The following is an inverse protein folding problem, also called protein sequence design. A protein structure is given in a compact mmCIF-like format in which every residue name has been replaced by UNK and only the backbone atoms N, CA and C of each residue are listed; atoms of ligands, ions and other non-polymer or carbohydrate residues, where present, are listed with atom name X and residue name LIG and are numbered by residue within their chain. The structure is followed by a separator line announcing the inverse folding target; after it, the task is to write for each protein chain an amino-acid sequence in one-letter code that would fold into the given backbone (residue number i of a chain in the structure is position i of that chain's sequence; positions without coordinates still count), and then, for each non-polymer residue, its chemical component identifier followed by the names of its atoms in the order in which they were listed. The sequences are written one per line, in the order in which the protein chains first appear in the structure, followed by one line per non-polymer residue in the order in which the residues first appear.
data_IF_464666369141
#
_entry.id   IF_464666369141
#
_cell.length_a   1.000
_cell.length_b   1.000
_cell.length_c   1.000
_cell.angle_alpha   90.00
_cell.angle_beta   90.00
_cell.angle_gamma   90.00
#
_symmetry.space_group_name_H-M   'P 1'
#
loop_
_entity.id
_entity.type
_entity.pdbx_description
1 polymer ?
#
# COMPACT_ATOMS: atom_id res chain seq x y z
N UNK A 1 -16.30 39.83 -3.37
CA UNK A 1 -14.93 39.25 -3.97
C UNK A 1 -13.86 40.10 -3.16
N UNK A 2 -12.87 38.75 -2.99
CA UNK A 2 -11.54 39.79 -2.37
C UNK A 2 -10.78 41.05 -3.20
N UNK A 3 -10.98 41.73 -2.57
CA UNK A 3 -10.09 42.65 -3.68
C UNK A 3 -8.73 42.89 -4.06
N UNK A 4 -8.45 43.02 -5.12
CA UNK A 4 -7.20 42.71 -5.74
C UNK A 4 -5.71 43.16 -4.96
N UNK A 5 -6.03 43.75 -4.34
CA UNK A 5 -4.99 44.89 -2.95
C UNK A 5 -4.85 44.30 -1.64
N UNK A 6 -6.30 43.84 -1.60
CA UNK A 6 -6.57 42.63 -0.53
C UNK A 6 -4.96 41.55 -0.38
N UNK A 7 -4.33 41.09 0.52
CA UNK A 7 -3.65 40.07 0.50
C UNK A 7 -4.14 38.70 1.26
N UNK A 8 -4.09 38.11 0.55
CA UNK A 8 -4.46 36.24 0.96
C UNK A 8 -3.36 35.92 2.64
N UNK A 9 -4.38 34.84 3.17
CA UNK A 9 -3.97 34.59 4.50
C UNK A 9 -2.25 34.10 4.44
N UNK A 10 -1.92 32.89 3.28
CA UNK A 10 -1.05 32.91 2.37
C UNK A 10 0.13 33.85 2.58
N UNK A 11 -0.07 34.83 2.24
CA UNK A 11 0.55 35.68 1.36
C UNK A 11 1.41 36.44 3.10
N UNK A 12 0.89 36.14 4.25
CA UNK A 12 1.53 36.79 5.40
C UNK A 12 1.68 35.66 6.65
N UNK A 13 0.76 35.03 6.87
CA UNK A 13 1.17 33.68 7.70
C UNK A 13 0.37 32.54 7.51
N UNK A 14 0.88 31.39 8.00
CA UNK A 14 0.48 29.68 8.24
C UNK A 14 0.53 29.23 9.15
N UNK A 15 -0.53 28.32 9.73
CA UNK A 15 -0.01 27.37 10.79
C UNK A 15 0.78 25.75 10.46
N UNK A 16 1.83 26.24 9.86
CA UNK A 16 3.30 25.57 9.23
C UNK A 16 3.09 24.08 10.22
N UNK A 17 3.11 24.45 11.74
CA UNK A 17 3.71 23.30 12.47
C UNK A 17 2.59 22.29 12.89
N UNK A 18 1.42 22.93 12.64
CA UNK A 18 0.17 22.07 12.72
C UNK A 18 -0.08 21.39 12.07
N UNK A 19 -0.28 22.09 10.89
CA UNK A 19 -0.01 21.17 9.58
C UNK A 19 0.34 19.77 9.02
N UNK A 20 2.00 20.40 9.93
CA UNK A 20 2.77 19.52 9.18
C UNK A 20 2.80 18.39 9.80
N UNK A 21 2.34 18.76 11.60
CA UNK A 21 2.01 17.51 12.42
C UNK A 21 0.91 16.36 11.61
N UNK A 22 -0.09 16.87 11.49
CA UNK A 22 -1.34 16.65 10.72
C UNK A 22 -0.80 15.55 9.25
N UNK A 23 -0.07 16.84 8.28
CA UNK A 23 0.30 15.60 7.20
C UNK A 23 1.24 14.59 7.62
N UNK A 24 2.21 14.41 8.89
CA UNK A 24 2.98 13.46 8.90
C UNK A 24 2.13 12.06 9.25
N UNK A 25 0.99 12.51 10.32
CA UNK A 25 -0.39 11.31 11.07
C UNK A 25 -0.37 10.46 9.52
N UNK A 26 -0.82 11.60 8.64
CA UNK A 26 -1.96 11.09 7.36
C UNK A 26 -0.72 9.80 6.67
N UNK A 27 -0.05 10.19 6.66
CA UNK A 27 1.28 8.47 5.87
C UNK A 27 1.40 7.78 6.81
N UNK A 28 0.39 7.80 8.18
CA UNK A 28 0.16 6.19 9.03
C UNK A 28 -1.54 5.83 8.66
N UNK A 29 -1.70 6.69 8.29
CA UNK A 29 -3.35 5.76 7.88
C UNK A 29 -3.76 4.49 7.66
N UNK A 30 -4.40 3.89 7.32
CA UNK A 30 -3.99 2.54 6.77
C UNK A 30 -6.06 2.31 6.61
N UNK A 31 -7.27 2.90 6.53
CA UNK A 31 -8.51 2.56 6.45
C UNK A 31 -9.05 4.13 6.17
N UNK A 32 -10.21 3.98 5.22
CA UNK A 32 -11.32 4.92 5.06
C UNK A 32 -10.56 6.58 4.67
N UNK A 33 -8.89 6.47 4.42
CA UNK A 33 -8.09 7.67 3.36
C UNK A 33 -7.81 7.15 1.88
N UNK A 34 -8.22 8.12 1.14
CA UNK A 34 -8.13 7.82 -0.41
C UNK A 34 -6.65 6.89 -0.66
N UNK A 35 -5.76 7.66 -0.05
CA UNK A 35 -4.27 6.61 -0.22
C UNK A 35 -4.64 5.44 -0.06
N UNK A 36 -5.51 4.89 0.19
CA UNK A 36 -5.71 3.13 0.31
C UNK A 36 -6.49 2.48 -0.67
N UNK A 37 -7.08 3.35 -1.53
CA UNK A 37 -7.59 3.10 -2.51
C UNK A 37 -6.84 2.92 -3.81
N UNK A 38 -5.98 3.47 -3.82
CA UNK A 38 -4.43 3.31 -4.81
C UNK A 38 -3.32 3.97 -4.94
N UNK A 39 -2.13 3.46 -4.48
CA UNK A 39 -1.40 4.16 -4.11
C UNK A 39 -0.39 4.87 -5.31
N UNK A 40 -0.54 6.07 -5.00
CA UNK A 40 0.22 6.90 -6.19
C UNK A 40 1.67 7.20 -4.91
N UNK A 41 2.45 7.27 -6.13
CA UNK A 41 3.89 7.58 -5.52
C UNK A 41 4.14 8.95 -5.18
N UNK A 42 3.28 10.17 -5.87
CA UNK A 42 3.60 11.41 -5.64
C UNK A 42 2.14 12.04 -4.87
N UNK A 43 1.73 11.24 -3.92
CA UNK A 43 0.35 11.63 -3.30
C UNK A 43 0.54 13.12 -2.53
N UNK A 44 0.03 14.35 -2.24
CA UNK A 44 0.46 15.47 -1.91
C UNK A 44 -0.54 15.16 -0.34
N UNK A 45 -0.15 15.36 0.78
CA UNK A 45 -0.80 15.37 1.72
C UNK A 45 -2.08 16.25 1.98
N UNK A 46 -3.33 15.27 1.97
CA UNK A 46 -4.70 16.38 2.09
C UNK A 46 -4.84 16.88 3.31
N UNK A 47 -4.14 16.85 4.16
CA UNK A 47 -4.01 17.73 5.04
C UNK A 47 -3.41 19.37 5.25
N UNK A 48 -2.33 18.94 4.02
CA UNK A 48 -1.43 20.35 3.30
C UNK A 48 -2.33 20.88 2.32
N UNK A 49 -3.28 20.21 1.30
CA UNK A 49 -3.65 20.35 0.50
C UNK A 49 -4.85 21.48 1.00
N UNK A 50 -5.76 21.03 2.40
CA UNK A 50 -6.91 21.83 2.47
C UNK A 50 -6.39 23.34 3.16
N UNK A 51 -5.65 23.12 3.81
CA UNK A 51 -4.57 24.02 4.80
C UNK A 51 -4.53 25.14 3.66
N UNK A 52 -3.44 24.99 3.05
CA UNK A 52 -2.91 26.08 1.93
C UNK A 52 -4.47 26.50 1.19
N UNK A 53 -5.52 25.80 0.29
CA UNK A 53 -6.29 26.34 0.08
C UNK A 53 -7.04 26.99 0.59
N UNK A 54 -7.60 26.95 2.17
CA UNK A 54 -8.07 27.66 3.05
C UNK A 54 -7.46 29.32 2.62
N UNK A 55 -5.88 28.99 2.96
CA UNK A 55 -5.09 30.07 3.16
C UNK A 55 -4.78 30.77 1.80
N UNK A 56 -5.05 30.44 0.82
CA UNK A 56 -5.15 30.98 -0.64
C UNK A 56 -6.43 31.70 -1.22
N UNK A 57 -7.73 30.92 -0.28
CA UNK A 57 -8.57 31.61 -0.36
C UNK A 57 -9.39 32.47 0.15
N UNK A 58 -9.22 32.68 1.62
CA UNK A 58 -9.39 33.79 2.75
C UNK A 58 -8.73 35.08 2.75
N UNK A 59 -8.94 36.03 2.52
CA UNK A 59 -8.57 37.31 2.96
C UNK A 59 -7.70 37.18 4.44
N UNK A 60 -6.83 38.15 4.16
CA UNK A 60 -6.01 38.47 5.63
C UNK A 60 -7.20 39.25 6.29
N UNK A 61 -7.67 39.33 7.80
CA UNK A 61 -8.47 40.32 8.28
C UNK A 61 -7.79 41.62 8.25
N UNK A 62 -6.42 41.89 8.94
CA UNK A 62 -5.46 42.95 8.90
C UNK A 62 -5.08 43.47 7.67
N UNK A 63 -5.60 43.30 6.86
CA UNK A 63 -5.36 44.07 5.40
C UNK A 63 -6.41 44.99 5.28
N UNK A 64 -6.24 46.59 5.70
CA UNK A 64 -6.42 47.67 5.11
C UNK A 64 -8.08 47.25 3.86
N UNK A 65 -7.67 46.79 2.98
CA UNK A 65 -8.64 46.47 1.99
C UNK A 65 -9.68 45.20 2.22
N UNK A 66 -9.36 44.57 3.31
CA UNK A 66 -10.41 43.23 4.27
C UNK A 66 -11.72 43.61 3.73
N UNK A 67 -12.60 42.98 3.52
CA UNK A 67 -14.14 43.65 3.36
C UNK A 67 -14.79 43.29 5.03
N UNK A 68 -15.15 44.05 4.90
CA UNK A 68 -15.79 44.05 6.48
C UNK A 68 -16.74 43.12 6.92
N UNK A 69 -17.67 42.85 5.59
CA UNK A 69 -18.72 42.12 5.34
C UNK A 69 -18.04 40.45 5.75
N UNK A 70 -16.63 40.13 5.13
CA UNK A 70 -16.19 39.22 5.05
C UNK A 70 -15.52 38.59 6.60
N UNK A 71 -15.32 39.98 7.86
CA UNK A 71 -15.02 39.95 8.78
C UNK A 71 -16.26 39.52 9.55
N UNK A 72 -17.31 39.75 9.49
CA UNK A 72 -18.58 39.73 10.63
C UNK A 72 -18.83 38.53 10.04
N UNK A 73 -19.04 37.99 8.71
CA UNK A 73 -19.12 36.46 8.51
C UNK A 73 -18.28 35.21 9.01
N UNK A 74 -17.06 36.02 9.29
CA UNK A 74 -16.02 34.97 9.10
C UNK A 74 -16.36 34.80 11.22
N UNK A 75 -16.23 36.13 11.79
CA UNK A 75 -16.17 35.68 13.29
C UNK A 75 -17.85 35.07 13.82
N UNK A 76 -18.93 34.99 12.66
CA UNK A 76 -20.02 34.45 13.28
C UNK A 76 -19.96 33.33 13.07
N UNK A 77 -19.20 32.72 11.67
CA UNK A 77 -18.71 31.16 11.48
C UNK A 77 -18.00 30.87 12.28
N UNK A 78 -16.67 30.85 12.90
CA UNK A 78 -15.84 30.53 13.66
C UNK A 78 -16.24 30.67 15.66
N UNK A 79 -17.43 31.25 15.67
CA UNK A 79 -17.73 31.03 17.27
C UNK A 79 -17.92 30.24 17.60
N UNK A 80 -19.11 29.54 16.15
CA UNK A 80 -19.16 27.79 16.44
C UNK A 80 -18.60 27.03 17.22
N UNK A 81 -16.93 27.39 16.55
CA UNK A 81 -15.97 26.20 17.12
C UNK A 81 -14.91 26.92 18.44
N UNK A 82 -14.90 28.09 18.10
CA UNK A 82 -14.17 28.84 19.22
C UNK A 82 -14.58 29.95 20.56
N UNK A 83 -15.81 29.93 20.28
CA UNK A 83 -17.02 30.32 21.14
C UNK A 83 -17.04 32.11 20.86
N UNK A 84 -15.76 32.74 21.72
CA UNK A 84 -15.91 34.01 21.37
C UNK A 84 -14.45 34.39 20.61
N UNK A 85 -14.83 34.64 19.30
CA UNK A 85 -13.83 35.10 18.24
C UNK A 85 -13.59 36.84 18.35
N UNK A 86 -12.12 37.38 19.38
CA UNK A 86 -12.38 38.82 19.73
C UNK A 86 -12.17 40.08 18.73
N UNK A 87 -12.65 41.25 19.08
CA UNK A 87 -13.42 42.15 18.56
C UNK A 87 -12.04 43.24 17.33
N UNK A 88 -10.94 42.54 17.50
CA UNK A 88 -9.96 42.92 16.82
C UNK A 88 -9.33 41.86 15.32
N UNK A 89 -9.30 42.80 14.38
CA UNK A 89 -8.83 42.05 13.25
C UNK A 89 -7.83 41.17 13.37
N UNK A 90 -6.64 41.24 14.13
CA UNK A 90 -5.52 40.48 14.65
C UNK A 90 -5.93 39.24 15.69
N UNK A 91 -7.01 39.24 16.19
CA UNK A 91 -7.95 38.27 16.99
C UNK A 91 -8.76 37.13 15.62
N UNK A 92 -9.28 37.88 15.03
CA UNK A 92 -9.81 37.44 13.64
C UNK A 92 -8.85 36.11 12.73
N UNK A 93 -7.75 37.18 12.50
CA UNK A 93 -6.55 36.12 11.91
C UNK A 93 -6.69 35.49 13.08
N UNK A 94 -6.09 35.24 14.17
CA UNK A 94 -5.27 34.44 14.57
C UNK A 94 -6.46 32.74 14.82
N UNK A 95 -7.89 33.23 14.85
CA UNK A 95 -8.82 32.33 15.02
C UNK A 95 -9.13 31.75 13.79
N UNK A 96 -8.81 32.30 12.32
CA UNK A 96 -8.56 31.94 11.23
C UNK A 96 -7.52 30.75 10.71
N UNK A 97 -6.56 30.95 11.55
CA UNK A 97 -4.99 30.43 11.36
C UNK A 97 -5.26 29.04 11.96
N UNK A 98 -5.38 30.09 13.33
CA UNK A 98 -6.40 28.14 14.50
C UNK A 98 -7.27 27.22 13.58
N UNK A 99 -8.20 27.78 12.99
CA UNK A 99 -9.44 26.79 12.20
C UNK A 99 -8.24 25.98 11.73
N UNK A 100 -7.52 26.80 10.33
CA UNK A 100 -7.00 25.83 9.51
C UNK A 100 -6.52 24.77 9.68
N UNK A 101 -5.41 25.51 10.74
CA UNK A 101 -5.03 24.33 11.92
C UNK A 101 -5.09 22.80 12.12
N UNK A 102 -6.37 23.07 13.13
CA UNK A 102 -7.17 22.52 13.45
C UNK A 102 -8.01 21.40 12.40
N UNK A 103 -8.15 22.48 11.14
CA UNK A 103 -9.30 21.27 10.03
C UNK A 103 -8.28 20.76 8.77
N UNK A 104 -7.46 21.32 8.94
CA UNK A 104 -5.81 20.14 8.81
C UNK A 104 -5.65 18.59 9.15
N UNK A 105 -6.45 18.23 10.06
CA UNK A 105 -6.72 16.99 10.95
C UNK A 105 -7.93 16.29 10.03
N UNK A 106 -7.81 15.36 9.32
CA UNK A 106 -8.39 14.49 8.82
C UNK A 106 -9.32 13.80 9.56
N UNK A 107 -9.23 13.99 10.96
CA UNK A 107 -10.79 13.33 11.82
C UNK A 107 -11.90 14.45 11.41
N UNK A 108 -11.17 15.60 11.24
CA UNK A 108 -11.62 16.79 11.45
C UNK A 108 -12.73 17.59 9.98
N UNK A 109 -11.94 16.53 9.00
CA UNK A 109 -12.51 16.96 7.29
C UNK A 109 -13.82 15.87 7.22
N UNK A 110 -14.24 15.28 8.21
CA UNK A 110 -15.40 14.51 8.10
C UNK A 110 -16.31 14.80 8.47
N UNK A 111 -16.17 16.04 9.72
CA UNK A 111 -17.30 16.55 10.66
C UNK A 111 -18.07 17.62 10.33
N UNK A 112 -19.29 17.72 10.12
CA UNK A 112 -20.08 18.56 9.65
C UNK A 112 -19.85 19.93 10.05
N UNK A 113 -19.72 20.55 11.28
CA UNK A 113 -19.50 21.85 11.63
C UNK A 113 -17.84 22.24 11.09
N UNK A 114 -17.03 21.64 11.41
CA UNK A 114 -15.81 21.80 10.13
C UNK A 114 -16.44 22.31 9.10
N UNK A 115 -16.69 21.17 8.68
CA UNK A 115 -17.21 21.60 6.67
C UNK A 115 -18.27 22.92 6.54
N UNK A 116 -19.13 23.12 7.61
CA UNK A 116 -19.96 24.21 7.25
C UNK A 116 -18.97 25.51 7.59
N UNK A 117 -18.03 25.46 8.53
CA UNK A 117 -17.12 26.73 8.45
C UNK A 117 -16.41 26.63 7.64
N UNK A 118 -15.61 25.87 7.35
CA UNK A 118 -15.04 25.49 5.87
C UNK A 118 -15.39 26.46 4.83
N UNK A 119 -16.80 25.90 4.00
CA UNK A 119 -17.23 26.30 3.28
C UNK A 119 -17.89 27.85 3.37
N UNK A 120 -18.34 27.75 4.47
CA UNK A 120 -19.52 28.95 4.60
C UNK A 120 -17.95 30.45 4.66
N UNK A 121 -16.57 30.42 5.08
CA UNK A 121 -15.77 31.21 5.17
C UNK A 121 -15.10 31.04 3.42
N UNK A 122 -14.88 29.84 2.75
CA UNK A 122 -14.86 30.16 1.40
C UNK A 122 -15.83 31.29 0.69
N UNK A 123 -17.03 31.09 1.33
CA UNK A 123 -18.51 31.49 0.59
C UNK A 123 -18.34 33.01 1.14
N UNK A 124 -17.95 33.63 2.17
CA UNK A 124 -18.08 35.00 3.07
C UNK A 124 -17.07 34.99 1.67
N UNK A 125 -15.84 34.81 1.88
CA UNK A 125 -14.42 35.43 0.82
C UNK A 125 -15.16 35.84 -0.59
N UNK A 126 -16.32 34.55 -1.70
CA UNK A 126 -16.32 34.64 -2.81
C UNK A 126 -17.71 34.50 -2.98
N UNK A 127 -18.34 35.71 -2.41
CA UNK A 127 -19.87 35.72 -2.18
C UNK A 127 -20.51 35.79 -3.56
N UNK A 128 -20.11 36.11 -4.38
CA UNK A 128 -20.52 35.75 -6.41
C UNK A 128 -20.87 34.48 -6.36
N UNK A 129 -20.20 33.77 -6.22
CA UNK A 129 -19.58 32.36 -7.39
C UNK A 129 -18.39 31.90 -6.27
N UNK A 130 -18.62 30.71 -6.69
CA UNK A 130 -17.65 29.60 -6.18
C UNK A 130 -16.76 29.55 -6.99
N UNK A 131 -15.70 29.52 -5.64
CA UNK A 131 -14.06 29.50 -6.60
C UNK A 131 -14.33 28.37 -7.56
N UNK A 132 -12.73 28.41 -8.91
CA UNK A 132 -12.96 27.58 -9.60
C UNK A 132 -11.35 27.28 -8.86
N UNK A 133 -11.52 25.71 -8.56
CA UNK A 133 -9.46 25.52 -8.57
C UNK A 133 -8.92 24.33 -9.31
N UNK A 134 -8.07 25.14 -9.72
CA UNK A 134 -7.35 24.20 -11.19
C UNK A 134 -6.12 23.53 -11.60
N UNK A 135 -6.09 22.36 -11.51
CA UNK A 135 -5.17 21.62 -10.94
C UNK A 135 -4.74 20.38 -12.48
N UNK A 136 -3.63 21.02 -13.20
CA UNK A 136 -3.29 20.93 -14.45
C UNK A 136 -2.43 19.47 -14.59
N UNK A 137 -1.65 18.85 -13.27
CA UNK A 137 -0.98 17.89 -12.91
C UNK A 137 -1.49 17.33 -11.50
N UNK A 138 -2.74 16.67 -11.86
CA UNK A 138 -3.78 16.20 -10.21
C UNK A 138 -3.22 15.14 -9.92
N UNK A 139 -2.77 14.28 -10.70
CA UNK A 139 -2.09 12.89 -10.03
C UNK A 139 -3.27 11.97 -9.56
N UNK A 140 -2.76 12.05 -8.14
CA UNK A 140 -3.88 11.38 -6.87
C UNK A 140 -4.93 11.77 -6.65
N UNK A 141 -4.93 13.19 -6.95
CA UNK A 141 -6.20 13.95 -6.82
C UNK A 141 -6.52 15.26 -5.67
N UNK A 142 -5.30 15.13 -4.71
CA UNK A 142 -5.43 15.68 -3.79
C UNK A 142 -5.75 16.57 -3.61
N UNK A 143 -5.38 18.50 -4.40
CA UNK A 143 -5.79 19.17 -4.38
C UNK A 143 -7.27 19.25 -4.87
N UNK A 144 -7.90 19.12 -6.20
CA UNK A 144 -9.02 18.82 -6.59
C UNK A 144 -9.91 18.47 -5.57
N UNK A 145 -9.98 17.50 -4.78
CA UNK A 145 -10.73 16.35 -3.76
C UNK A 145 -10.98 17.68 -2.82
N UNK A 146 -10.19 18.08 -2.48
CA UNK A 146 -9.83 19.35 -0.94
C UNK A 146 -10.60 20.40 -1.25
N UNK A 147 -10.43 21.25 -2.70
CA UNK A 147 -11.16 22.05 -3.09
C UNK A 147 -13.01 22.09 -3.35
N UNK A 148 -13.04 20.44 -3.74
CA UNK A 148 -14.53 20.08 -3.60
C UNK A 148 -15.09 19.75 -2.09
N UNK A 149 -14.05 19.50 -1.35
CA UNK A 149 -14.21 19.95 0.36
C UNK A 149 -15.16 20.87 0.65
N UNK A 150 -14.14 22.00 0.53
CA UNK A 150 -14.50 22.72 0.32
C UNK A 150 -15.57 23.94 -0.24
N UNK A 151 -16.05 23.38 -0.94
CA UNK A 151 -17.34 24.23 -1.68
C UNK A 151 -16.97 24.77 -3.10
N UNK A 152 -15.40 24.73 -2.94
CA UNK A 152 -15.13 25.34 -4.71
C UNK A 152 -15.31 24.21 -5.69
N UNK A 153 -15.54 25.05 -6.75
CA UNK A 153 -15.35 24.12 -8.47
C UNK A 153 -14.06 23.84 -8.60
N UNK A 154 -13.66 22.40 -8.96
CA UNK A 154 -12.48 21.86 -9.44
C UNK A 154 -12.42 21.65 -10.53
N UNK A 155 -11.55 21.66 -11.46
CA UNK A 155 -11.22 20.99 -12.86
C UNK A 155 -9.25 20.33 -12.76
N UNK A 156 -9.57 19.15 -13.24
CA UNK A 156 -8.37 17.98 -12.96
C UNK A 156 -7.58 17.54 -14.32
N UNK A 157 -6.66 17.65 -14.07
CA UNK A 157 -6.24 17.32 -15.45
C UNK A 157 -4.54 16.61 -15.25
N UNK A 158 -4.77 15.13 -15.83
CA UNK A 158 -3.56 14.42 -16.09
C UNK A 158 -3.18 13.88 -16.86
N UNK A 159 -1.83 13.95 -17.75
CA UNK A 159 -1.76 13.43 -18.28
C UNK A 159 -1.29 11.12 -18.41
N UNK A 160 -1.65 11.20 -17.16
CA UNK A 160 -1.05 9.44 -16.98
C UNK A 160 -2.81 9.01 -17.31
N UNK A 161 -2.82 8.13 -17.51
CA UNK A 161 -4.25 7.36 -17.96
C UNK A 161 -4.73 6.79 -16.65
N UNK A 162 -3.41 6.39 -15.46
CA UNK A 162 -3.70 5.88 -14.32
C UNK A 162 -4.19 6.74 -13.21
N UNK A 163 -4.05 8.32 -13.08
CA UNK A 163 -4.23 9.41 -12.59
C UNK A 163 -5.61 9.50 -13.12
N UNK A 164 -6.00 9.76 -14.34
CA UNK A 164 -7.23 9.90 -14.93
C UNK A 164 -8.43 9.26 -13.94
N UNK A 165 -8.29 8.03 -14.25
CA UNK A 165 -9.27 6.66 -13.78
C UNK A 165 -9.06 7.45 -11.64
N UNK A 166 -8.01 7.49 -11.31
CA UNK A 166 -8.19 7.83 -9.89
C UNK A 166 -9.22 9.15 -9.50
N UNK A 167 -8.44 10.50 -10.49
CA UNK A 167 -9.66 11.18 -10.48
C UNK A 167 -10.88 10.96 -11.05
N UNK A 168 -11.28 10.42 -11.67
CA UNK A 168 -12.99 9.94 -11.98
C UNK A 168 -12.93 8.93 -11.10
N UNK A 169 -12.71 8.09 -10.29
CA UNK A 169 -13.33 7.56 -8.98
C UNK A 169 -13.44 8.10 -8.45
N UNK A 170 -12.48 8.72 -8.12
CA UNK A 170 -12.78 9.54 -6.27
C UNK A 170 -13.70 10.95 -6.79
N UNK A 171 -13.39 11.40 -7.52
CA UNK A 171 -14.01 13.27 -7.47
C UNK A 171 -15.19 12.71 -8.27
N UNK A 172 -15.49 11.92 -9.09
CA UNK A 172 -16.91 11.61 -9.53
C UNK A 172 -17.40 11.09 -9.11
N UNK A 173 -17.53 9.48 -9.28
CA UNK A 173 -17.78 8.41 -9.43
C UNK A 173 -18.09 8.06 -7.84
N UNK A 174 -17.58 7.55 -6.88
CA UNK A 174 -17.58 7.98 -5.52
C UNK A 174 -18.86 8.94 -4.95
N UNK A 175 -18.85 9.92 -5.23
CA UNK A 175 -19.90 10.93 -4.39
C UNK A 175 -21.11 10.30 -5.55
N UNK A 176 -20.88 10.47 -6.69
CA UNK A 176 -22.45 10.46 -7.65
C UNK A 176 -23.04 9.27 -7.20
N UNK A 177 -22.49 7.95 -6.90
CA UNK A 177 -23.31 6.44 -6.43
C UNK A 177 -22.70 5.91 -5.36
N UNK A 178 -22.31 6.65 -4.63
CA UNK A 178 -22.02 6.04 -3.28
C UNK A 178 -21.74 4.49 -2.85
N UNK A 179 -22.72 3.98 -1.21
CA UNK A 179 -22.54 2.54 -1.58
C UNK A 179 -22.75 1.96 -2.50
N UNK A 180 -24.00 2.29 -3.26
CA UNK A 180 -24.34 1.23 -4.30
C UNK A 180 -22.70 0.88 -5.23
N UNK A 181 -21.83 1.64 -5.85
CA UNK A 181 -20.54 1.34 -6.39
C UNK A 181 -19.59 -0.10 -5.40
N UNK A 182 -19.68 0.67 -4.32
CA UNK A 182 -19.01 -0.67 -3.44
C UNK A 182 -19.61 -1.80 -3.58
N UNK A 183 -21.13 -2.20 -3.67
CA UNK A 183 -21.78 -3.32 -3.96
C UNK A 183 -21.63 -3.73 -5.80
N UNK A 184 -21.25 -3.28 -5.93
CA UNK A 184 -21.29 -3.61 -7.35
C UNK A 184 -19.92 -3.95 -7.58
N UNK A 185 -18.64 -3.33 -7.28
CA UNK A 185 -17.29 -3.56 -7.01
C UNK A 185 -17.06 -5.08 -6.26
N UNK A 186 -18.11 -5.31 -4.98
CA UNK A 186 -17.99 -6.50 -4.49
C UNK A 186 -18.75 -7.97 -5.52
N UNK A 187 -19.51 -7.35 -6.16
CA UNK A 187 -20.74 -8.51 -7.23
C UNK A 187 -19.35 -8.76 -8.03
N UNK A 188 -18.94 -7.66 -9.01
CA UNK A 188 -18.04 -8.02 -10.19
C UNK A 188 -16.45 -8.90 -9.88
N UNK A 189 -15.91 -8.14 -8.53
CA UNK A 189 -14.57 -9.14 -7.90
C UNK A 189 -15.39 -10.16 -7.67
N UNK A 190 -15.98 -10.61 -6.87
CA UNK A 190 -16.43 -11.90 -6.69
C UNK A 190 -17.22 -12.76 -7.98
N UNK A 191 -17.51 -12.60 -9.17
CA UNK A 191 -17.30 -13.27 -10.74
C UNK A 191 -15.66 -13.09 -11.26
N UNK A 192 -15.40 -11.94 -11.28
CA UNK A 192 -13.28 -12.41 -11.71
C UNK A 192 -12.78 -13.11 -10.61
N UNK A 193 -12.99 -13.21 -9.05
CA UNK A 193 -12.60 -14.35 -8.43
C UNK A 193 -13.30 -15.67 -8.63
N UNK A 194 -14.34 -15.77 -8.97
CA UNK A 194 -15.25 -17.35 -9.71
C UNK A 194 -13.95 -17.68 -10.61
N UNK A 195 -13.79 -16.94 -11.77
CA UNK A 195 -13.28 -17.41 -13.05
C UNK A 195 -11.78 -17.86 -13.02
N UNK A 196 -11.32 -16.66 -12.16
CA UNK A 196 -10.11 -16.68 -11.77
C UNK A 196 -9.38 -18.11 -10.78
N UNK A 197 -10.27 -18.45 -10.32
CA UNK A 197 -10.27 -19.69 -9.61
C UNK A 197 -10.67 -21.13 -10.29
N UNK A 198 -11.60 -21.06 -11.20
CA UNK A 198 -11.79 -21.72 -12.37
C UNK A 198 -10.54 -22.19 -13.27
N UNK A 199 -9.74 -20.93 -14.17
CA UNK A 199 -8.66 -21.23 -14.69
C UNK A 199 -7.56 -21.46 -14.12
N UNK A 200 -6.87 -21.27 -12.80
CA UNK A 200 -5.98 -21.28 -11.76
C UNK A 200 -6.14 -22.85 -11.66
N UNK A 201 -7.24 -23.67 -10.98
CA UNK A 201 -7.26 -24.28 -10.75
C UNK A 201 -6.19 -25.85 -11.13
N UNK A 202 -5.74 -26.26 -12.27
CA UNK A 202 -5.37 -27.08 -12.68
C UNK A 202 -3.33 -26.38 -12.21
N UNK A 203 -3.46 -25.57 -12.23
CA UNK A 203 -1.76 -24.90 -11.36
C UNK A 203 -1.64 -25.22 -9.75
N UNK A 204 -3.20 -24.70 -8.87
CA UNK A 204 -3.09 -24.74 -7.62
C UNK A 204 -4.19 -25.80 -7.18
N UNK A 205 -3.73 -27.23 -7.63
CA UNK A 205 -5.28 -28.44 -6.97
C UNK A 205 -5.53 -28.56 -5.89
N UNK A 206 -6.37 -28.94 -5.31
CA UNK A 206 -6.26 -28.89 -3.62
C UNK A 206 -5.58 -30.46 -3.46
N UNK A 207 -4.99 -30.15 -2.24
CA UNK A 207 -4.59 -31.26 -1.64
C UNK A 207 -5.64 -32.82 -1.45
N UNK A 208 -5.14 -33.66 -1.43
CA UNK A 208 -5.78 -34.88 -0.57
C UNK A 208 -6.70 -34.66 0.97
N UNK A 209 -5.92 -33.74 1.43
CA UNK A 209 -6.36 -33.34 2.75
C UNK A 209 -7.56 -32.05 2.90
N UNK A 210 -7.83 -31.61 1.70
CA UNK A 210 -8.51 -30.18 1.20
C UNK A 210 -8.45 -29.21 1.35
N UNK A 211 -6.71 -29.27 1.52
CA UNK A 211 -6.19 -27.67 1.66
C UNK A 211 -6.05 -27.12 0.21
N UNK A 212 -5.76 -25.54 -0.22
CA UNK A 212 -5.83 -25.14 -0.69
C UNK A 212 -3.83 -24.82 -0.68
N UNK A 213 -3.16 -24.60 -1.90
CA UNK A 213 -1.98 -24.15 -2.19
C UNK A 213 -2.18 -23.03 -2.20
N UNK A 214 -1.18 -21.88 -1.74
CA UNK A 214 -1.39 -20.47 -1.92
C UNK A 214 -0.44 -20.04 -2.17
N UNK A 215 0.90 -21.01 -2.51
CA UNK A 215 1.91 -20.64 -2.93
C UNK A 215 3.27 -21.45 -3.08
N UNK A 216 3.89 -21.70 -4.00
CA UNK A 216 5.06 -22.76 -4.14
C UNK A 216 6.32 -22.20 -3.75
N UNK A 217 6.67 -23.08 -3.23
CA UNK A 217 8.20 -22.06 -3.08
C UNK A 217 9.65 -23.20 -3.43
N UNK A 218 10.12 -23.02 -4.34
CA UNK A 218 11.74 -23.53 -4.93
C UNK A 218 12.84 -22.63 -4.59
N UNK A 219 13.71 -22.88 -4.62
CA UNK A 219 15.11 -23.07 -4.76
C UNK A 219 16.04 -23.53 -5.79
N UNK A 220 17.06 -22.75 -6.46
CA UNK A 220 18.11 -23.07 -7.33
C UNK A 220 19.03 -24.36 -6.34
N UNK A 221 19.27 -25.36 -6.93
CA UNK A 221 20.24 -26.13 -6.47
C UNK A 221 21.62 -26.44 -7.11
N UNK A 222 22.41 -26.79 -6.19
CA UNK A 222 23.74 -27.02 -6.87
C UNK A 222 24.41 -28.31 -5.73
N UNK A 223 25.24 -29.41 -6.74
CA UNK A 223 25.66 -30.49 -5.98
C UNK A 223 26.57 -30.50 -5.00
N UNK A 224 26.70 -31.01 -3.54
CA UNK A 224 27.71 -31.06 -2.58
C UNK A 224 29.21 -31.99 -3.34
N UNK A 225 30.59 -31.43 -3.62
CA UNK A 225 31.62 -31.76 -4.27
C UNK A 225 32.41 -32.85 -2.75
N UNK A 226 31.65 -32.73 -1.96
CA UNK A 226 32.02 -33.49 -0.48
C UNK A 226 32.40 -35.23 -1.07
N UNK A 227 34.04 -35.70 -0.97
CA UNK A 227 34.05 -37.52 -1.19
C UNK A 227 32.91 -38.07 0.09
N UNK A 228 32.19 -39.00 -0.87
CA UNK A 228 30.49 -39.36 -0.22
C UNK A 228 29.68 -38.54 0.20
N UNK A 229 29.10 -37.29 0.02
CA UNK A 229 28.15 -36.65 -0.05
C UNK A 229 27.36 -36.72 -1.25
N UNK A 230 27.50 -36.13 -2.34
CA UNK A 230 27.04 -35.67 -3.37
C UNK A 230 25.25 -35.12 -3.41
N UNK A 231 24.80 -35.18 -2.02
CA UNK A 231 23.51 -34.34 -1.71
C UNK A 231 23.32 -32.93 -2.85
N UNK A 232 22.13 -32.95 -2.96
CA UNK A 232 21.89 -31.66 -3.52
C UNK A 232 21.40 -30.45 -2.40
N UNK A 233 22.03 -29.31 -3.00
CA UNK A 233 21.69 -28.37 -1.68
C UNK A 233 21.29 -27.15 -2.32
N UNK A 234 19.99 -27.16 -1.67
CA UNK A 234 19.11 -25.88 -2.22
C UNK A 234 19.70 -24.66 -1.25
N UNK A 235 19.65 -23.82 -2.21
CA UNK A 235 19.96 -22.11 -2.20
C UNK A 235 18.71 -21.45 -1.83
N UNK A 236 18.65 -21.49 -0.30
CA UNK A 236 18.40 -20.84 0.40
C UNK A 236 18.51 -19.57 1.08
N UNK A 237 18.16 -18.55 1.29
CA UNK A 237 19.30 -17.47 1.99
C UNK A 237 18.36 -17.49 3.25
N UNK A 238 17.30 -17.99 3.87
CA UNK A 238 16.42 -18.19 5.03
C UNK A 238 15.23 -19.06 4.72
N UNK A 239 15.13 -19.73 5.54
CA UNK A 239 14.21 -20.92 5.90
C UNK A 239 12.71 -20.22 6.88
N UNK A 240 12.80 -18.72 6.89
CA UNK A 240 11.55 -18.38 7.80
C UNK A 240 10.32 -18.08 6.36
N UNK A 241 8.87 -18.30 6.77
CA UNK A 241 8.05 -18.09 5.60
C UNK A 241 7.27 -16.31 6.26
N UNK A 242 7.23 -16.78 7.63
CA UNK A 242 5.96 -15.55 8.12
C UNK A 242 6.97 -15.29 9.44
N UNK A 243 7.32 -14.21 9.55
CA UNK A 243 7.86 -13.73 10.78
C UNK A 243 6.44 -12.56 11.30
N UNK A 244 5.76 -12.65 11.25
CA UNK A 244 4.34 -12.23 12.08
C UNK A 244 3.80 -12.29 13.53
N UNK A 245 3.93 -11.19 14.61
CA UNK A 245 3.56 -12.35 15.74
C UNK A 245 2.18 -12.53 15.79
N UNK A 246 2.20 -13.99 16.03
CA UNK A 246 0.93 -14.75 16.39
C UNK A 246 0.80 -15.85 15.12
N UNK A 247 1.32 -15.28 13.77
CA UNK A 247 1.08 -15.88 12.67
C UNK A 247 3.05 -16.59 12.15
N UNK A 248 3.98 -17.03 12.89
CA UNK A 248 5.10 -17.69 12.91
C UNK A 248 4.67 -18.81 12.06
N UNK A 249 5.76 -18.81 10.93
CA UNK A 249 5.92 -20.02 9.95
C UNK A 249 7.41 -20.07 9.62
N UNK A 250 7.61 -21.29 9.27
CA UNK A 250 9.27 -21.49 9.00
C UNK A 250 9.18 -23.04 8.57
N UNK A 251 10.94 -23.49 7.99
CA UNK A 251 10.98 -24.93 7.53
C UNK A 251 11.98 -25.13 8.42
N UNK A 252 11.47 -26.52 8.62
CA UNK A 252 12.96 -27.18 9.47
C UNK A 252 13.06 -28.30 8.08
N UNK A 253 14.27 -29.44 8.85
CA UNK A 253 14.57 -30.19 7.73
C UNK A 253 15.24 -31.70 8.76
N UNK A 254 14.91 -32.76 7.67
CA UNK A 254 15.40 -33.83 8.09
C UNK A 254 16.45 -34.05 7.10
N UNK A 255 17.53 -34.83 7.77
CA UNK A 255 18.58 -35.64 6.85
C UNK A 255 17.85 -36.82 6.31
N UNK A 256 17.93 -37.23 5.25
CA UNK A 256 17.73 -39.07 4.75
C UNK A 256 18.50 -39.72 4.09
N UNK A 257 18.64 -40.72 4.00
CA UNK A 257 19.65 -41.51 3.07
C UNK A 257 19.35 -42.78 2.86
N UNK A 258 19.39 -42.76 1.23
CA UNK A 258 19.02 -43.81 0.66
C UNK A 258 19.98 -44.76 0.39
N UNK A 259 19.82 -46.21 0.24
CA UNK A 259 20.35 -47.77 0.59
C UNK A 259 21.16 -47.29 -1.14
N UNK A 260 20.96 -46.88 -1.43
CA UNK A 260 21.84 -46.66 -3.05
C UNK A 260 22.22 -45.25 -3.37
N UNK A 261 22.17 -44.29 -2.99
CA UNK A 261 21.98 -42.93 -3.44
C UNK A 261 22.82 -41.91 -2.81
N UNK A 262 22.97 -40.49 -3.00
CA UNK A 262 23.52 -39.64 -1.96
C UNK A 262 22.33 -39.26 -0.72
N UNK A 263 22.55 -38.46 0.09
CA UNK A 263 21.64 -37.88 1.18
C UNK A 263 21.09 -36.60 0.73
N UNK A 264 20.19 -36.57 0.91
CA UNK A 264 18.98 -35.60 0.77
C UNK A 264 18.38 -35.18 1.93
N UNK A 265 17.90 -33.49 1.79
CA UNK A 265 16.55 -33.46 2.81
C UNK A 265 14.97 -33.58 2.72
N UNK A 266 14.20 -33.42 3.59
CA UNK A 266 13.14 -33.27 3.16
C UNK A 266 12.70 -31.93 4.21
N UNK A 267 11.92 -30.90 3.88
CA UNK A 267 11.23 -29.88 4.52
C UNK A 267 10.33 -30.10 4.93
N UNK A 268 10.12 -29.50 6.48
CA UNK A 268 8.42 -29.93 6.90
C UNK A 268 8.37 -28.01 7.70
N UNK A 269 7.09 -27.99 7.28
CA UNK A 269 6.40 -26.65 7.91
C UNK A 269 6.28 -27.03 9.83
N UNK A 270 6.77 -25.61 10.43
CA UNK A 270 6.57 -25.84 11.64
C UNK A 270 6.18 -24.08 12.19
N UNK A 271 5.69 -24.26 13.49
CA UNK A 271 5.39 -22.95 14.16
C UNK A 271 6.51 -22.72 15.29
N UNK A 272 7.85 -22.21 15.08
CA UNK A 272 8.69 -21.67 15.72
C UNK A 272 8.07 -20.77 16.85
N UNK A 273 8.63 -20.80 18.44
CA UNK A 273 8.28 -20.31 19.50
C UNK A 273 9.33 -19.28 19.40
N UNK A 274 10.85 -19.52 19.36
CA UNK A 274 12.07 -18.89 19.16
C UNK A 274 12.67 -19.07 18.20
N UNK A 275 13.23 -17.85 17.42
CA UNK A 275 14.28 -17.69 16.61
C UNK A 275 15.15 -18.60 16.29
N UNK A 276 16.06 -19.12 17.50
CA UNK A 276 16.96 -19.99 17.49
C UNK A 276 17.07 -21.64 16.83
N UNK A 277 14.85 -21.96 16.89
CA UNK A 277 14.93 -23.20 16.67
C UNK A 277 15.19 -23.20 14.99
N UNK A 278 15.21 -21.85 14.27
CA UNK A 278 14.90 -22.10 13.07
C UNK A 278 16.88 -22.27 12.48
N UNK A 279 16.84 -23.26 11.18
CA UNK A 279 17.80 -23.33 10.66
C UNK A 279 18.25 -22.85 9.74
N UNK A 280 19.84 -22.07 9.71
CA UNK A 280 20.69 -20.94 8.86
C UNK A 280 20.36 -21.41 7.73
N UNK A 281 20.14 -20.38 6.78
CA UNK A 281 20.53 -20.83 5.36
C UNK A 281 21.20 -21.59 4.85
N UNK A 282 20.95 -22.18 4.16
CA UNK A 282 22.28 -22.56 3.61
C UNK A 282 22.88 -22.21 1.97
N UNK A 283 22.46 -20.75 2.10
CA UNK A 283 23.29 -19.92 0.90
C UNK A 283 23.82 -18.43 1.76
N UNK A 284 24.99 -17.66 1.36
CA UNK A 284 24.93 -16.91 2.30
C UNK A 284 26.64 -16.42 1.36
N UNK A 285 26.73 -14.88 0.45
CA UNK A 285 27.33 -14.30 0.19
C UNK A 285 28.38 -15.33 -0.71
N UNK A 286 26.91 -16.28 -1.62
CA UNK A 286 27.72 -17.10 -3.07
C UNK A 286 28.47 -18.38 -2.30
N UNK A 287 28.53 -18.58 -1.03
CA UNK A 287 28.77 -20.02 -0.22
C UNK A 287 27.63 -20.73 0.26
N UNK A 288 27.91 -22.24 -0.95
CA UNK A 288 26.75 -22.99 -0.43
C UNK A 288 27.07 -23.87 0.77
N UNK A 289 26.73 -23.99 1.85
CA UNK A 289 26.58 -25.10 3.67
C UNK A 289 25.74 -26.30 2.94
N UNK A 290 25.77 -27.39 2.62
CA UNK A 290 25.16 -28.83 2.67
C UNK A 290 24.93 -28.79 3.47
N UNK A 291 23.23 -29.22 4.02
CA UNK A 291 22.76 -29.25 4.89
C UNK A 291 22.81 -30.76 5.10
N UNK A 292 23.31 -31.68 4.52
CA UNK A 292 23.44 -33.10 4.99
C UNK A 292 25.44 -33.44 5.28
N UNK A 293 25.77 -32.79 5.16
CA UNK A 293 27.36 -32.78 5.62
C UNK A 293 27.62 -31.65 6.18
N UNK A 294 27.15 -30.79 6.06
CA UNK A 294 28.11 -29.32 6.47
C UNK A 294 29.22 -29.04 5.76
N UNK A 295 29.75 -29.43 4.64
CA UNK A 295 30.42 -28.58 3.63
C UNK A 295 30.11 -27.70 3.05
N UNK A 296 31.26 -26.53 3.17
CA UNK A 296 30.73 -25.24 2.28
C UNK A 296 31.58 -25.26 0.88
N UNK A 297 30.76 -25.55 0.16
CA UNK A 297 30.90 -25.00 -1.49
C UNK A 297 31.64 -23.63 -1.30
N UNK A 298 32.76 -23.35 -2.16
CA UNK A 298 33.24 -21.80 -1.94
C UNK A 298 32.55 -21.34 -3.23
N UNK A 299 32.53 -20.01 -3.40
CA UNK A 299 31.64 -19.24 -4.49
C UNK A 299 31.99 -19.74 -6.23
N UNK A 300 33.25 -19.92 -6.46
CA UNK A 300 33.66 -20.42 -7.78
C UNK A 300 32.82 -21.89 -8.00
N UNK A 301 32.69 -23.00 -7.39
CA UNK A 301 32.05 -23.89 -7.46
C UNK A 301 30.35 -23.83 -8.05
N UNK A 302 30.22 -22.76 -6.58
CA UNK A 302 28.25 -22.87 -7.22
C UNK A 302 28.38 -22.04 -8.01
N UNK A 303 29.03 -20.72 -8.69
CA UNK A 303 28.68 -20.26 -9.80
C UNK A 303 29.21 -21.42 -11.32
N UNK A 304 29.89 -22.29 -11.33
CA UNK A 304 30.61 -22.80 -12.16
C UNK A 304 29.56 -23.88 -12.70
N UNK A 305 28.71 -24.68 -11.35
CA UNK A 305 27.92 -25.54 -11.53
C UNK A 305 26.34 -24.42 -12.26
N UNK A 306 26.25 -23.39 -11.64
CA UNK A 306 25.07 -22.92 -12.01
C UNK A 306 24.88 -22.17 -13.77
N UNK A 307 26.29 -22.19 -13.97
CA UNK A 307 26.61 -21.45 -15.28
C UNK A 307 26.50 -22.84 -16.20
N UNK A 308 26.67 -24.45 -15.56
CA UNK A 308 26.82 -25.16 -16.69
C UNK A 308 25.39 -25.82 -16.81
N UNK A 309 24.65 -25.58 -15.28
CA UNK A 309 23.21 -25.41 -15.41
C UNK A 309 21.98 -24.04 -16.11
N UNK A 310 22.48 -23.43 -16.74
CA UNK A 310 22.27 -22.36 -17.72
C UNK A 310 21.54 -21.11 -16.61
N UNK A 311 21.85 -21.13 -15.38
CA UNK A 311 21.08 -20.52 -14.13
C UNK A 311 20.30 -21.08 -13.32
N UNK A 312 20.44 -22.22 -13.65
CA UNK A 312 19.88 -23.53 -12.59
C UNK A 312 17.92 -22.97 -12.51
N UNK A 313 17.68 -22.67 -13.78
CA UNK A 313 16.54 -22.06 -13.97
C UNK A 313 15.40 -23.04 -14.45
N UNK A 314 15.49 -24.01 -15.48
CA UNK A 314 15.53 -25.10 -16.16
C UNK A 314 14.42 -25.97 -14.71
N UNK A 315 13.87 -25.59 -14.27
CA UNK A 315 13.25 -26.41 -12.68
C UNK A 315 12.79 -28.02 -14.00
N UNK A 316 13.41 -28.91 -13.64
CA UNK A 316 12.94 -29.96 -13.80
C UNK A 316 12.60 -30.75 -12.97
N UNK A 317 10.57 -30.20 -13.02
CA UNK A 317 9.55 -30.56 -11.76
C UNK A 317 9.67 -32.49 -12.17
N UNK A 318 10.43 -33.27 -12.06
CA UNK A 318 10.81 -34.48 -11.83
C UNK A 318 9.45 -35.08 -11.08
N UNK A 319 8.65 -36.51 -11.56
CA UNK A 319 8.27 -37.15 -10.50
C UNK A 319 9.29 -37.56 -9.69
N UNK A 320 8.23 -37.26 -8.43
CA UNK A 320 9.05 -37.80 -7.31
C UNK A 320 10.29 -36.76 -6.57
N UNK A 321 10.68 -35.25 -6.80
CA UNK A 321 10.99 -34.61 -6.52
C UNK A 321 10.45 -33.21 -5.33
N UNK A 322 10.84 -32.86 -4.33
CA UNK A 322 10.33 -32.53 -3.76
C UNK A 322 9.30 -30.82 -3.91
N UNK A 323 8.49 -30.86 -4.32
CA UNK A 323 7.67 -29.37 -3.54
C UNK A 323 7.09 -29.45 -2.26
N UNK A 324 7.29 -28.35 -1.93
CA UNK A 324 7.19 -27.85 -0.71
C UNK A 324 5.73 -26.89 -0.96
N UNK A 325 4.37 -27.81 -0.28
CA UNK A 325 3.37 -27.35 -0.46
C UNK A 325 2.73 -26.38 0.82
N UNK A 326 2.46 -25.18 1.06
CA UNK A 326 2.32 -24.86 2.21
C UNK A 326 0.56 -25.01 2.76
N UNK A 327 0.20 -25.87 3.03
CA UNK A 327 -1.28 -26.11 3.07
C UNK A 327 -1.53 -25.32 4.65
N UNK A 328 -2.43 -24.51 5.11
CA UNK A 328 -3.15 -23.88 6.45
C UNK A 328 -3.26 -25.54 7.15
N UNK A 329 -2.47 -25.88 8.40
CA UNK A 329 -3.16 -26.71 9.29
C UNK A 329 -2.65 -28.76 9.90
N UNK A 330 -1.79 -28.72 8.70
CA UNK A 330 -1.17 -29.94 9.10
C UNK A 330 0.21 -30.54 7.96
N UNK A 331 0.86 -31.64 8.30
CA UNK A 331 2.10 -32.45 7.56
C UNK A 331 1.82 -33.08 6.51
N UNK A 332 1.50 -32.81 5.11
CA UNK A 332 2.25 -34.09 4.17
C UNK A 332 2.96 -33.58 3.15
N UNK A 333 3.34 -34.90 2.29
CA UNK A 333 4.68 -34.33 1.71
C UNK A 333 3.80 -34.98 0.16
N UNK A 334 3.54 -34.03 -1.08
CA UNK A 334 2.90 -35.30 -2.05
C UNK A 334 4.19 -34.58 -3.15
N UNK A 335 4.59 -35.37 -3.95
CA UNK A 335 5.55 -35.18 -5.40
C UNK A 335 4.74 -34.88 -6.36
N UNK A 336 4.29 -33.53 -6.51
CA UNK A 336 3.59 -33.05 -7.85
C UNK A 336 4.22 -33.16 -8.90
N UNK A 337 3.52 -33.97 -9.93
CA UNK A 337 3.41 -34.04 -10.98
C UNK A 337 2.59 -32.89 -11.51
N UNK A 338 3.54 -31.95 -12.64
CA UNK A 338 3.33 -31.58 -13.23
C UNK A 338 2.36 -32.34 -14.41
N UNK A 339 0.66 -31.88 -14.95
CA UNK A 339 0.30 -32.45 -16.20
C UNK A 339 1.58 -32.34 -17.28
N UNK A 340 2.05 -33.98 -17.74
CA UNK A 340 2.93 -34.27 -18.13
C UNK A 340 2.59 -33.41 -19.57
N UNK A 341 3.76 -33.06 -20.38
CA UNK A 341 3.96 -32.92 -21.90
C UNK A 341 2.28 -32.94 -22.17
N UNK A 342 1.93 -31.75 -22.34
CA UNK A 342 1.07 -32.06 -24.07
C UNK A 342 1.32 -32.67 -24.73
N UNK A 343 0.96 -33.79 -25.04
CA UNK A 343 2.03 -35.13 -25.90
C UNK A 343 1.47 -34.43 -27.34
N UNK A 344 2.38 -34.70 -28.12
CA UNK A 344 2.27 -34.13 -29.68
C UNK A 344 1.15 -35.57 -29.54
N UNK A 345 0.03 -35.43 -29.63
CA UNK A 345 -1.22 -36.13 -30.45
C UNK A 345 -1.54 -34.88 -31.47
N UNK A 346 -0.48 -35.08 -32.05
CA UNK A 346 -1.07 -34.70 -34.13
C UNK A 346 -1.92 -35.66 -34.43
N UNK A 347 -3.18 -35.07 -34.50
CA UNK A 347 -4.38 -35.86 -35.07
C UNK A 347 -5.29 -34.34 -35.54
#
# INVERSE_FOLDING_TARGET
MIPKECKRLAEVDFPIAVVSKHSAREKSIRHGHPSTLHLWWARRPLAACRAMLLALLLPDPCDPHCPEEFKAKACKLLSQLTGNVGSEDMALRKAILKFIGDFANWDNAGNPVFLEVGRGLVRAAHSEENPLVVDPFAGGGSIPLEALRLGCEAFASDLNPVACLILKVMLEDIPRHGPELAEELRRVGAEIKEKAEQELAELYPIDPDGATPIAYLWARTVKCESPNCGAEIPLARSFWLCKKKNRKRALRYKVLKEVDGPPYVEFEIFEPETDSEIPKGSVSRAKAACLCCGTILPPERVRAQLSEQRGGADVIFCPGKQILLLPPGRHRWFPYQLPADLEESGQ
#
